data_IF_440539060999
#
_entry.id   IF_440539060999
#
_cell.length_a   1.000
_cell.length_b   1.000
_cell.length_c   1.000
_cell.angle_alpha   90.00
_cell.angle_beta   90.00
_cell.angle_gamma   90.00
#
_symmetry.space_group_name_H-M   'P 1'
#
loop_
_entity.id
_entity.type
_entity.pdbx_description
1 polymer ?
#
# COMPACT_ATOMS: atom_id res chain seq x y z
N UNK A 1 18.56 -14.02 -4.84
CA UNK A 1 18.31 -13.84 -6.04
C UNK A 1 16.96 -13.94 -6.55
N UNK A 2 17.29 -12.44 -7.48
CA UNK A 2 15.82 -12.06 -7.92
C UNK A 2 15.90 -12.72 -9.33
N UNK A 3 14.61 -13.03 -9.95
CA UNK A 3 14.08 -13.54 -11.31
C UNK A 3 13.20 -12.58 -11.78
N UNK A 4 14.08 -12.20 -13.12
CA UNK A 4 13.24 -11.08 -13.76
C UNK A 4 12.38 -12.04 -15.04
N UNK A 5 11.02 -11.32 -15.43
CA UNK A 5 10.66 -12.61 -15.88
C UNK A 5 9.95 -11.46 -17.35
N UNK A 6 9.96 -11.76 -18.56
CA UNK A 6 9.57 -10.80 -19.66
C UNK A 6 8.10 -10.25 -19.78
N UNK A 7 7.48 -9.45 -20.02
CA UNK A 7 6.53 -8.92 -20.29
C UNK A 7 6.00 -9.99 -21.65
N UNK A 8 4.80 -10.65 -21.82
CA UNK A 8 3.77 -11.07 -22.65
C UNK A 8 2.25 -10.62 -22.56
N UNK A 9 2.17 -9.67 -23.72
CA UNK A 9 0.96 -9.27 -23.96
C UNK A 9 -0.20 -8.61 -23.73
N UNK A 10 -0.98 -7.97 -23.91
CA UNK A 10 -2.52 -7.86 -23.83
C UNK A 10 -2.77 -7.06 -22.11
N UNK A 11 -3.14 -6.04 -22.02
CA UNK A 11 -3.51 -4.93 -21.06
C UNK A 11 -3.55 -5.64 -19.77
N UNK A 12 -2.78 -5.81 -19.04
CA UNK A 12 -2.91 -6.51 -17.16
C UNK A 12 -2.60 -5.15 -16.54
N UNK A 13 -3.83 -5.52 -15.54
CA UNK A 13 -3.61 -4.03 -14.54
C UNK A 13 -2.50 -4.57 -13.64
N UNK A 14 -1.42 -3.78 -13.22
CA UNK A 14 -0.33 -3.81 -12.73
C UNK A 14 -0.23 -3.31 -10.99
N UNK A 15 -0.04 -5.44 -10.25
CA UNK A 15 0.03 -5.02 -8.87
C UNK A 15 1.64 -5.47 -8.62
N UNK A 16 2.07 -4.83 -7.91
CA UNK A 16 3.67 -4.62 -7.31
C UNK A 16 3.83 -5.22 -6.03
N UNK A 17 4.16 -6.47 -6.00
CA UNK A 17 4.12 -7.13 -4.65
C UNK A 17 5.52 -7.40 -4.03
N UNK A 18 5.33 -6.72 -2.64
CA UNK A 18 6.69 -6.69 -2.01
C UNK A 18 6.75 -7.42 -0.75
N UNK A 19 7.54 -8.70 -0.65
CA UNK A 19 7.64 -9.65 0.34
C UNK A 19 8.69 -9.18 0.83
N UNK A 20 8.76 -9.12 2.44
CA UNK A 20 10.04 -8.97 3.29
C UNK A 20 9.35 -9.69 4.64
N UNK A 21 10.22 -9.55 5.58
CA UNK A 21 10.19 -10.55 6.77
C UNK A 21 9.51 -9.65 7.57
N UNK A 22 9.18 -9.93 8.91
CA UNK A 22 8.53 -9.16 10.06
C UNK A 22 9.50 -8.53 10.00
N UNK A 23 9.38 -6.84 10.78
CA UNK A 23 9.85 -5.66 11.57
C UNK A 23 11.64 -5.61 10.65
N UNK A 24 10.70 -5.30 9.01
CA UNK A 24 12.04 -4.80 8.40
C UNK A 24 11.54 -3.37 8.09
N UNK A 25 10.71 -2.95 8.55
CA UNK A 25 10.13 -1.34 7.88
C UNK A 25 9.29 -1.28 6.41
N UNK A 26 8.94 -2.52 6.11
CA UNK A 26 8.28 -2.05 4.56
C UNK A 26 7.50 -1.02 4.06
N UNK A 27 6.64 -0.68 5.58
CA UNK A 27 5.97 0.94 5.49
C UNK A 27 6.61 1.81 5.10
N UNK A 28 7.77 1.66 5.35
CA UNK A 28 8.81 2.95 5.41
C UNK A 28 9.48 3.09 4.10
N UNK A 29 9.81 1.93 3.44
CA UNK A 29 10.41 1.96 1.84
C UNK A 29 9.50 2.37 0.96
N UNK A 30 7.90 2.78 0.95
CA UNK A 30 7.38 2.89 0.03
C UNK A 30 7.22 4.20 -0.39
N UNK A 31 8.12 5.34 0.11
CA UNK A 31 7.55 6.49 -0.50
C UNK A 31 9.22 7.13 -1.11
N UNK A 32 9.61 6.40 -1.58
CA UNK A 32 11.39 6.75 -2.14
C UNK A 32 11.89 7.06 -3.73
N UNK A 33 10.60 7.00 -4.48
CA UNK A 33 10.37 6.51 -5.71
C UNK A 33 9.79 8.11 -6.55
N UNK A 34 10.40 8.95 -7.73
CA UNK A 34 10.24 10.31 -7.91
C UNK A 34 9.47 11.06 -9.28
N UNK A 35 7.96 9.57 -9.06
CA UNK A 35 6.60 10.01 -9.39
C UNK A 35 6.31 9.81 -8.13
N UNK A 36 5.72 10.94 -7.74
CA UNK A 36 4.76 10.62 -6.07
C UNK A 36 3.39 11.21 -6.71
N UNK A 37 2.53 9.89 -6.42
CA UNK A 37 1.67 9.91 -6.66
C UNK A 37 0.36 11.27 -6.28
N UNK A 38 -0.81 11.66 -6.67
CA UNK A 38 -0.98 12.68 -5.97
C UNK A 38 -1.61 12.60 -4.84
N UNK A 39 -2.26 11.09 -4.70
CA UNK A 39 -2.78 10.72 -3.58
C UNK A 39 -2.09 9.03 -3.09
N UNK A 40 -2.20 9.05 -1.69
CA UNK A 40 -1.69 7.40 -1.32
C UNK A 40 -2.73 7.03 -0.35
N UNK A 41 -3.46 6.36 -0.52
CA UNK A 41 -4.22 5.71 0.43
C UNK A 41 -3.68 4.08 1.37
N UNK A 42 -3.60 4.00 2.17
CA UNK A 42 -3.11 2.54 3.22
C UNK A 42 -4.14 1.72 3.56
N UNK A 43 -4.20 0.53 3.09
CA UNK A 43 -5.06 -0.39 3.31
C UNK A 43 -4.53 -1.64 4.17
N UNK A 44 -4.98 -1.93 5.49
CA UNK A 44 -4.01 -2.45 6.40
C UNK A 44 -5.14 -4.25 7.01
N UNK A 45 -4.74 -4.86 6.69
CA UNK A 45 -5.53 -6.55 7.05
C UNK A 45 -5.26 -7.11 8.59
N UNK A 46 -3.65 -6.53 8.56
CA UNK A 46 -3.24 -7.15 9.70
C UNK A 46 -2.32 -5.91 10.27
N UNK A 47 -1.67 -6.13 11.59
CA UNK A 47 -0.44 -5.21 12.11
C UNK A 47 -0.30 -3.94 12.10
N UNK A 48 -1.70 -3.10 11.94
CA UNK A 48 -2.21 -1.73 11.87
C UNK A 48 -2.77 -1.56 13.48
N UNK A 49 -2.42 -1.42 14.66
CA UNK A 49 -3.40 -1.41 16.37
C UNK A 49 -4.37 -1.09 16.13
N UNK A 50 -4.92 -2.52 16.12
CA UNK A 50 -6.31 -2.69 15.59
C UNK A 50 -7.55 -2.18 14.48
N UNK A 51 -6.49 -1.49 13.86
CA UNK A 51 -7.46 -0.70 12.78
C UNK A 51 -7.33 -1.22 11.42
N UNK A 52 -7.54 -2.33 11.39
CA UNK A 52 -7.47 -3.54 10.71
C UNK A 52 -8.86 -3.60 9.50
N UNK A 53 -8.74 -3.72 8.24
CA UNK A 53 -10.33 -4.42 7.65
C UNK A 53 -9.90 -5.81 7.73
N UNK A 54 -10.94 -6.62 7.91
CA UNK A 54 -11.39 -7.79 8.04
C UNK A 54 -12.54 -8.15 7.50
N UNK A 55 -13.14 -9.13 6.71
CA UNK A 55 -14.47 -9.63 5.94
C UNK A 55 -15.25 -10.62 7.14
N UNK A 56 -16.51 -10.42 7.04
CA UNK A 56 -16.94 -10.56 8.72
C UNK A 56 -18.32 -11.06 7.69
N UNK A 57 -18.50 -12.75 7.78
CA UNK A 57 -17.64 -13.88 8.45
C UNK A 57 -16.56 -14.01 7.53
N UNK A 58 -15.45 -14.47 7.90
CA UNK A 58 -14.11 -14.62 7.60
C UNK A 58 -13.88 -15.22 6.69
N UNK A 59 -14.83 -16.53 6.48
CA UNK A 59 -14.86 -17.28 5.31
C UNK A 59 -15.31 -16.95 4.09
N UNK A 60 -14.90 -16.87 2.73
CA UNK A 60 -15.42 -16.64 1.60
C UNK A 60 -16.35 -17.62 0.84
N UNK A 61 -17.52 -17.55 -0.04
CA UNK A 61 -18.35 -18.30 -0.56
C UNK A 61 -17.49 -19.42 -1.13
N UNK A 62 -17.95 -21.19 -0.93
CA UNK A 62 -17.07 -21.66 -1.48
C UNK A 62 -17.09 -21.64 -3.19
N UNK A 63 -18.46 -20.98 -3.90
CA UNK A 63 -18.41 -20.91 -5.21
C UNK A 63 -17.27 -19.64 -5.58
N UNK A 64 -16.30 -20.59 -6.14
CA UNK A 64 -15.13 -19.62 -6.78
C UNK A 64 -15.17 -18.09 -7.60
N UNK A 65 -16.15 -18.18 -8.19
CA UNK A 65 -16.44 -17.12 -8.83
C UNK A 65 -17.37 -16.08 -7.78
N UNK A 66 -18.14 -16.46 -6.82
CA UNK A 66 -19.00 -15.61 -5.74
C UNK A 66 -17.84 -15.14 -4.85
N UNK A 67 -17.05 -15.94 -4.72
CA UNK A 67 -16.01 -15.51 -3.55
C UNK A 67 -14.72 -14.67 -4.31
N UNK A 68 -14.89 -14.26 -6.02
CA UNK A 68 -14.20 -13.47 -6.48
C UNK A 68 -15.08 -11.76 -6.29
N UNK A 69 -16.22 -11.93 -6.41
CA UNK A 69 -17.13 -11.02 -6.12
C UNK A 69 -17.11 -10.49 -5.16
N UNK A 70 -17.25 -11.36 -3.88
CA UNK A 70 -17.03 -10.83 -2.73
C UNK A 70 -16.08 -9.82 -2.49
N UNK A 71 -14.96 -10.54 -2.81
CA UNK A 71 -13.96 -9.78 -2.53
C UNK A 71 -14.01 -8.62 -3.34
N UNK A 72 -13.93 -8.49 -4.41
CA UNK A 72 -14.44 -7.24 -5.64
C UNK A 72 -15.25 -6.10 -4.24
N UNK A 73 -16.43 -6.25 -4.22
CA UNK A 73 -17.03 -5.74 -3.40
C UNK A 73 -16.33 -4.97 -1.79
N UNK A 74 -15.55 -6.31 -1.06
CA UNK A 74 -15.19 -5.95 0.24
C UNK A 74 -14.01 -5.00 -0.09
N UNK A 75 -13.35 -5.05 -1.41
CA UNK A 75 -12.45 -3.92 -1.51
C UNK A 75 -13.36 -2.39 -1.77
N UNK A 76 -14.08 -2.74 -2.33
CA UNK A 76 -14.99 -1.15 -2.60
C UNK A 76 -15.37 -0.59 -1.22
N UNK A 77 -15.80 -1.42 -0.34
CA UNK A 77 -16.19 -0.86 0.96
C UNK A 77 -15.33 -0.62 1.65
N UNK A 78 -13.62 -1.09 1.69
CA UNK A 78 -12.46 -1.00 2.26
C UNK A 78 -12.23 0.67 2.58
N UNK A 79 -12.58 0.56 0.60
CA UNK A 79 -12.08 2.55 0.59
C UNK A 79 -13.02 3.21 0.46
N UNK A 80 -14.09 2.78 0.82
CA UNK A 80 -15.43 3.56 0.93
C UNK A 80 -15.36 4.05 2.50
N UNK A 81 -15.09 3.25 3.52
CA UNK A 81 -14.43 3.65 5.18
C UNK A 81 -13.48 4.33 5.47
N UNK A 82 -12.82 4.17 4.22
CA UNK A 82 -11.42 5.04 4.54
C UNK A 82 -11.29 6.63 3.84
N UNK A 83 -12.54 6.79 2.97
CA UNK A 83 -12.61 7.97 2.71
C UNK A 83 -14.08 8.59 2.84
N UNK A 84 -14.91 7.99 3.37
CA UNK A 84 -16.28 9.03 3.91
C UNK A 84 -16.33 8.28 5.63
N UNK A 85 -15.36 7.77 6.02
CA UNK A 85 -15.19 7.61 7.95
C UNK A 85 -13.73 7.54 8.48
N UNK A 86 -13.06 8.25 8.00
CA UNK A 86 -11.58 8.87 8.76
C UNK A 86 -11.50 8.86 9.91
N UNK A 87 -12.15 8.82 10.37
CA UNK A 87 -12.25 9.56 11.87
C UNK A 87 -12.67 7.74 12.46
N UNK A 88 -13.55 6.94 12.04
CA UNK A 88 -13.45 5.58 12.58
C UNK A 88 -12.09 4.83 13.00
N UNK A 89 -12.79 4.22 14.88
CA UNK A 89 -11.72 3.97 15.21
C UNK A 89 -11.87 2.27 15.27
N UNK A 90 -10.92 1.54 15.62
CA UNK A 90 -11.29 0.08 16.08
C UNK A 90 -10.77 -0.85 14.78
N UNK A 91 -11.05 -1.80 14.83
CA UNK A 91 -11.04 -2.89 13.75
C UNK A 91 -12.63 -2.49 12.65
N UNK A 92 -12.34 -2.48 11.30
CA UNK A 92 -13.53 -2.25 10.23
C UNK A 92 -13.78 -3.96 9.44
N UNK A 93 -14.66 -4.65 10.48
CA UNK A 93 -15.49 -5.45 10.32
C UNK A 93 -16.29 -4.88 9.01
N UNK A 94 -16.10 -5.65 8.10
CA UNK A 94 -16.74 -5.51 6.36
C UNK A 94 -17.88 -6.71 6.62
N UNK A 95 -19.01 -6.20 6.29
CA UNK A 95 -19.96 -7.48 6.31
C UNK A 95 -19.47 -8.07 4.54
N UNK A 96 -19.55 -9.23 5.00
CA UNK A 96 -19.77 -10.24 3.34
C UNK A 96 -20.52 -9.95 2.73
N UNK A 97 -20.37 -9.63 1.81
CA UNK A 97 -21.99 -9.89 0.75
C UNK A 97 -21.98 -10.64 0.24
N UNK A 98 -23.23 -11.64 0.71
CA UNK A 98 -23.97 -13.12 -0.18
C UNK A 98 -24.39 -13.03 -1.53
N UNK A 99 -24.68 -11.65 -1.84
CA UNK A 99 -25.01 -11.31 -3.43
C UNK A 99 -24.24 -10.21 -3.57
N UNK A 100 -22.73 -10.66 -4.09
CA UNK A 100 -21.97 -9.61 -4.02
C UNK A 100 -22.36 -9.21 -5.69
N UNK A 101 -22.40 -7.94 -6.21
CA UNK A 101 -22.41 -7.58 -7.39
C UNK A 101 -20.81 -8.20 -8.64
N UNK A 102 -21.16 -8.25 -9.52
CA UNK A 102 -20.30 -8.32 -10.27
C UNK A 102 -18.73 -7.49 -10.23
N UNK A 103 -17.91 -7.95 -10.74
CA UNK A 103 -16.58 -7.92 -10.59
C UNK A 103 -16.98 -6.08 -11.62
N UNK A 104 -17.01 -6.26 -12.30
CA UNK A 104 -17.23 -4.88 -13.25
C UNK A 104 -18.14 -4.02 -12.86
N UNK A 105 -18.85 -4.41 -11.97
CA UNK A 105 -20.09 -3.34 -11.65
C UNK A 105 -19.08 -2.63 -10.29
N UNK A 106 -17.87 -3.43 -9.52
CA UNK A 106 -17.58 -2.98 -8.31
C UNK A 106 -16.26 -1.90 -8.79
N UNK A 107 -15.72 -2.42 -9.74
CA UNK A 107 -15.01 -1.58 -10.80
C UNK A 107 -15.56 0.12 -11.22
N UNK A 108 -16.94 -0.07 -11.37
CA UNK A 108 -17.17 0.88 -11.75
C UNK A 108 -17.50 2.06 -10.54
N UNK A 109 -18.18 1.37 -9.26
CA UNK A 109 -18.56 1.97 -8.17
C UNK A 109 -16.94 2.58 -7.16
N UNK A 110 -16.15 1.56 -7.53
CA UNK A 110 -14.68 2.36 -6.56
C UNK A 110 -14.14 3.36 -7.63
N UNK A 111 -14.51 3.83 -8.84
CA UNK A 111 -13.78 4.94 -10.19
C UNK A 111 -14.87 5.73 -9.59
N UNK A 112 -15.79 5.87 -9.46
CA UNK A 112 -16.97 7.13 -8.92
C UNK A 112 -16.75 7.27 -7.40
N UNK A 113 -16.16 6.59 -7.03
CA UNK A 113 -16.27 6.93 -5.31
C UNK A 113 -14.48 7.79 -5.25
N UNK A 114 -13.66 7.00 -6.00
CA UNK A 114 -12.74 7.62 -6.49
C UNK A 114 -12.51 9.40 -7.06
N UNK A 115 -13.19 9.14 -7.85
CA UNK A 115 -13.27 10.32 -8.90
C UNK A 115 -14.46 11.53 -7.44
N UNK A 116 -15.27 11.07 -6.84
CA UNK A 116 -15.75 12.00 -6.45
C UNK A 116 -14.96 12.58 -5.08
N UNK A 117 -14.27 11.64 -4.56
CA UNK A 117 -13.37 12.10 -3.17
C UNK A 117 -12.33 12.71 -3.87
N UNK A 118 -11.40 12.20 -4.60
CA UNK A 118 -9.85 12.30 -5.13
C UNK A 118 -9.90 13.52 -6.26
N UNK A 119 -11.00 13.49 -7.21
CA UNK A 119 -10.76 14.18 -8.70
C UNK A 119 -10.59 12.90 -9.86
N UNK A 120 -11.26 13.47 -10.77
CA UNK A 120 -11.10 12.36 -12.07
C UNK A 120 -9.69 12.28 -12.33
N UNK A 121 -8.70 12.83 -12.42
CA UNK A 121 -7.54 13.24 -13.01
C UNK A 121 -6.48 12.77 -11.94
N UNK A 122 -6.93 12.45 -10.68
CA UNK A 122 -5.55 11.95 -9.42
C UNK A 122 -5.26 10.51 -10.26
N UNK A 123 -3.90 10.88 -8.95
CA UNK A 123 -2.45 9.38 -9.81
C UNK A 123 -2.77 8.99 -8.44
N UNK A 124 -3.50 7.61 -7.97
CA UNK A 124 -3.74 7.25 -6.51
C UNK A 124 -3.11 5.64 -6.94
N UNK A 125 -2.14 5.88 -5.53
CA UNK A 125 -1.52 4.49 -5.09
C UNK A 125 -2.21 4.06 -3.69
N UNK A 126 -2.70 3.08 -4.18
CA UNK A 126 -2.86 1.93 -2.82
C UNK A 126 -1.26 1.08 -2.27
N UNK A 127 -1.94 1.50 -1.26
CA UNK A 127 -0.59 0.31 -0.47
C UNK A 127 -1.34 -0.48 0.78
N UNK A 128 -1.52 -1.84 -0.54
CA UNK A 128 -2.44 -3.29 0.34
C UNK A 128 -1.80 -4.14 1.43
N UNK A 129 -1.56 -4.05 2.83
CA UNK A 129 -0.86 -4.49 3.91
C UNK A 129 -1.12 -5.93 4.05
N UNK A 130 0.15 -6.79 4.54
CA UNK A 130 -0.95 -8.06 4.60
C UNK A 130 -2.13 -8.49 4.08
N UNK A 131 -2.57 -8.56 2.02
CA UNK A 131 -3.38 -8.72 1.98
C UNK A 131 -4.00 -9.88 1.86
N UNK A 132 -3.46 -11.06 2.22
CA UNK A 132 -3.45 -12.25 2.33
C UNK A 132 -4.30 -12.96 3.64
N UNK A 133 -4.27 -11.67 4.34
CA UNK A 133 -5.28 -11.65 5.49
C UNK A 133 -6.59 -11.12 5.76
N UNK A 134 -7.08 -10.57 4.31
CA UNK A 134 -8.20 -10.19 4.05
C UNK A 134 -9.29 -11.12 4.64
N UNK A 135 -8.93 -12.60 4.77
CA UNK A 135 -10.60 -13.55 4.79
C UNK A 135 -9.58 -14.48 5.29
N UNK A 136 -10.51 -15.94 5.31
CA UNK A 136 -9.42 -17.33 5.37
C UNK A 136 -9.19 -17.84 4.43
N UNK A 137 -8.13 -18.46 4.05
CA UNK A 137 -7.43 -19.46 3.35
C UNK A 137 -7.55 -20.76 3.73
N UNK A 138 -8.29 -21.48 3.42
CA UNK A 138 -7.95 -23.00 3.87
C UNK A 138 -7.01 -23.81 3.33
N UNK A 139 -6.19 -23.33 1.82
CA UNK A 139 -5.45 -24.00 1.16
C UNK A 139 -4.16 -22.97 0.58
N UNK A 140 -2.88 -23.33 0.05
CA UNK A 140 -2.27 -23.13 -1.07
C UNK A 140 -3.06 -22.79 -2.25
N UNK A 141 -4.03 -23.95 -2.47
CA UNK A 141 -4.54 -24.53 -3.66
C UNK A 141 -4.99 -23.39 -4.65
N UNK A 142 -5.20 -23.95 -6.40
CA UNK A 142 -5.98 -23.05 -7.21
C UNK A 142 -7.14 -22.63 -6.64
N UNK A 143 -7.71 -23.82 -6.19
CA UNK A 143 -8.96 -23.69 -6.19
C UNK A 143 -9.77 -23.27 -4.41
N UNK A 144 -8.68 -22.06 -3.81
CA UNK A 144 -8.93 -21.98 -2.31
C UNK A 144 -10.02 -20.52 -2.65
N UNK A 145 -10.95 -20.88 -2.34
CA UNK A 145 -11.99 -19.33 -2.43
C UNK A 145 -11.70 -18.05 -1.45
N UNK A 146 -10.31 -18.58 -0.37
CA UNK A 146 -9.85 -16.90 0.09
C UNK A 146 -8.76 -16.73 -1.10
N UNK A 147 -8.21 -17.38 -1.91
CA UNK A 147 -7.61 -17.01 -3.08
C UNK A 147 -8.17 -15.88 -4.09
N UNK A 148 -9.11 -16.69 -4.04
CA UNK A 148 -10.45 -16.06 -5.44
C UNK A 148 -10.71 -14.53 -4.66
N UNK A 149 -11.21 -14.77 -3.57
CA UNK A 149 -11.77 -13.93 -2.98
C UNK A 149 -10.40 -12.38 -2.80
N UNK A 150 -9.37 -12.38 -2.36
CA UNK A 150 -7.87 -11.79 -2.47
C UNK A 150 -8.02 -11.58 -4.20
N UNK A 151 -7.98 -12.27 -4.67
CA UNK A 151 -7.84 -11.98 -6.30
C UNK A 151 -8.82 -10.92 -6.94
N UNK A 152 -10.09 -10.78 -6.61
CA UNK A 152 -11.28 -9.95 -7.24
C UNK A 152 -10.80 -8.92 -6.09
N UNK A 153 -10.90 -8.66 -4.90
CA UNK A 153 -10.40 -7.51 -4.34
C UNK A 153 -9.26 -6.69 -5.02
N UNK A 154 -8.00 -7.56 -5.07
CA UNK A 154 -7.17 -6.90 -6.14
C UNK A 154 -7.28 -6.02 -7.59
N UNK A 155 -7.73 -7.17 -8.25
CA UNK A 155 -8.48 -7.06 -9.43
C UNK A 155 -9.04 -5.00 -9.18
N UNK A 156 -10.20 -5.50 -8.53
CA UNK A 156 -11.21 -4.11 -8.48
C UNK A 156 -9.95 -2.59 -7.75
N UNK A 157 -9.19 -2.70 -7.15
CA UNK A 157 -8.60 -1.94 -6.26
C UNK A 157 -7.32 -1.64 -7.74
N UNK A 158 -6.57 -2.23 -8.41
CA UNK A 158 -5.93 -2.00 -9.42
C UNK A 158 -6.56 -1.44 -10.41
N UNK A 159 -8.21 -1.65 -10.67
CA UNK A 159 -8.29 -1.12 -12.32
C UNK A 159 -8.21 0.78 -12.09
N UNK A 160 -8.76 1.38 -11.39
CA UNK A 160 -7.84 2.59 -11.30
C UNK A 160 -7.13 3.18 -10.45
N UNK A 161 -6.35 2.29 -9.95
CA UNK A 161 -5.12 2.85 -9.08
C UNK A 161 -4.21 1.78 -9.28
N UNK A 162 -2.27 2.88 -8.73
CA UNK A 162 -1.19 2.01 -8.87
C UNK A 162 -1.46 1.11 -7.33
N UNK A 163 -1.38 -0.40 -7.50
CA UNK A 163 -1.42 -0.92 -6.37
C UNK A 163 -0.25 -1.68 -6.07
N UNK A 164 0.23 -1.27 -4.76
CA UNK A 164 1.23 -2.01 -3.85
C UNK A 164 0.56 -2.95 -2.88
N UNK A 165 1.11 -4.47 -3.06
CA UNK A 165 0.63 -5.45 -1.96
C UNK A 165 1.97 -6.00 -1.12
N UNK A 166 1.62 -5.48 0.24
CA UNK A 166 2.63 -6.35 0.59
C UNK A 166 2.31 -7.63 1.50
N UNK A 167 2.89 -8.58 2.07
CA UNK A 167 2.94 -10.01 2.70
C UNK A 167 4.12 -10.64 3.10
N UNK A 168 3.96 -11.16 4.33
CA UNK A 168 5.24 -12.13 5.16
C UNK A 168 6.00 -12.62 4.03
N UNK A 169 5.53 -13.64 3.19
CA UNK A 169 5.68 -14.83 2.63
C UNK A 169 5.69 -14.21 1.10
N UNK A 170 6.42 -14.80 -0.03
CA UNK A 170 6.26 -14.66 -1.34
C UNK A 170 5.00 -15.35 -2.27
N UNK A 171 4.20 -14.65 -2.70
CA UNK A 171 3.16 -15.13 -3.42
C UNK A 171 3.85 -15.66 -4.21
N UNK A 172 3.05 -17.65 -4.73
CA UNK A 172 3.61 -18.01 -5.33
C UNK A 172 3.94 -17.84 -6.95
N UNK A 173 5.17 -17.84 -6.89
CA UNK A 173 5.70 -16.91 -8.30
C UNK A 173 5.19 -17.14 -9.62
N UNK A 174 4.49 -18.45 -10.04
CA UNK A 174 4.01 -18.38 -11.23
C UNK A 174 2.26 -17.71 -11.05
N UNK A 175 2.00 -17.10 -11.98
CA UNK A 175 0.17 -16.82 -12.39
C UNK A 175 -0.12 -17.58 -12.46
N UNK A 176 -0.70 -18.95 -11.77
CA UNK A 176 -1.62 -20.06 -11.91
C UNK A 176 -3.10 -19.61 -12.12
N UNK A 177 -3.45 -19.88 -13.13
CA UNK A 177 -4.23 -19.61 -14.24
C UNK A 177 -4.70 -18.40 -14.88
N UNK A 178 -4.64 -18.65 -16.77
CA UNK A 178 -4.84 -17.69 -17.57
C UNK A 178 -6.15 -16.86 -17.22
N UNK A 179 -6.49 -17.02 -15.79
CA UNK A 179 -7.55 -15.94 -15.18
C UNK A 179 -7.14 -14.68 -14.73
N UNK A 180 -6.41 -14.62 -13.84
CA UNK A 180 -6.07 -13.48 -13.00
C UNK A 180 -5.44 -12.11 -14.15
N UNK A 181 -6.35 -11.04 -14.24
CA UNK A 181 -6.27 -10.28 -15.38
C UNK A 181 -5.02 -8.94 -15.08
N UNK A 182 -4.62 -9.24 -13.25
CA UNK A 182 -3.77 -8.75 -12.72
C UNK A 182 -2.12 -9.10 -12.57
N UNK A 183 -1.49 -8.77 -13.49
CA UNK A 183 0.40 -9.11 -13.27
C UNK A 183 0.68 -9.07 -11.84
N UNK A 184 1.70 -9.92 -11.56
CA UNK A 184 2.12 -9.88 -10.10
C UNK A 184 3.49 -9.84 -10.24
N UNK A 185 4.11 -8.66 -10.41
CA UNK A 185 5.59 -8.31 -10.34
C UNK A 185 6.09 -8.76 -8.59
N UNK A 186 7.25 -9.14 -8.57
CA UNK A 186 7.88 -8.91 -7.40
C UNK A 186 8.99 -8.09 -7.24
N UNK A 187 8.73 -7.20 -6.86
CA UNK A 187 9.64 -5.43 -6.38
C UNK A 187 10.40 -5.99 -5.44
N UNK A 188 12.07 -6.09 -5.77
CA UNK A 188 12.88 -6.11 -4.83
C UNK A 188 13.18 -4.90 -4.18
N UNK A 189 13.25 -4.49 -3.36
CA UNK A 189 13.56 -3.59 -2.46
C UNK A 189 14.43 -2.98 -2.44
N UNK A 190 15.57 -1.72 -2.32
CA UNK A 190 16.52 -1.38 -1.90
C UNK A 190 16.48 -2.05 -0.52
N UNK A 191 17.58 -2.35 -0.34
CA UNK A 191 18.16 -2.55 1.43
C UNK A 191 18.24 -1.30 2.18
N UNK A 192 17.50 -0.81 2.91
CA UNK A 192 18.12 0.65 3.36
C UNK A 192 19.17 0.31 4.30
N UNK A 193 20.22 0.89 3.91
CA UNK A 193 21.52 0.21 4.70
C UNK A 193 21.42 1.59 5.73
N UNK A 194 20.97 1.00 7.18
CA UNK A 194 20.11 2.02 8.24
C UNK A 194 21.63 2.95 9.09
N UNK A 195 23.14 2.39 8.75
CA UNK A 195 23.90 2.79 9.01
C UNK A 195 24.27 3.63 8.43
N UNK A 196 24.51 3.48 6.73
CA UNK A 196 24.77 4.39 6.01
C UNK A 196 23.40 6.00 5.77
N UNK A 197 22.47 5.49 6.37
CA UNK A 197 21.39 6.87 6.08
C UNK A 197 21.32 7.68 7.60
N UNK A 198 22.12 6.64 8.99
CA UNK A 198 22.22 7.13 9.74
C UNK A 198 23.50 7.99 10.13
N UNK A 199 24.78 7.40 9.25
CA UNK A 199 25.77 8.62 8.52
C UNK A 199 25.69 9.70 8.60
N UNK A 200 24.43 9.60 6.90
CA UNK A 200 24.66 10.61 6.00
C UNK A 200 23.77 11.75 6.91
N UNK A 201 22.95 11.08 7.52
CA UNK A 201 21.93 12.22 8.72
C UNK A 201 22.84 13.22 9.39
N UNK A 202 23.79 12.11 10.40
CA UNK A 202 24.76 12.85 10.69
C UNK A 202 25.45 13.59 10.63
N UNK A 203 26.15 13.68 9.48
CA UNK A 203 27.28 14.52 8.87
C UNK A 203 27.01 15.25 7.57
N UNK A 204 25.83 15.46 7.07
CA UNK A 204 25.26 15.83 5.60
C UNK A 204 24.28 16.38 5.27
N UNK A 205 23.37 16.58 6.88
CA UNK A 205 21.43 17.52 6.85
C UNK A 205 21.73 18.62 8.06
N UNK A 206 21.45 19.53 7.19
CA UNK A 206 20.65 20.34 8.18
C UNK A 206 19.67 20.52 9.12
N UNK A 207 19.52 18.96 9.01
CA UNK A 207 18.34 19.01 10.22
C UNK A 207 18.97 18.96 11.61
N UNK A 208 19.94 18.77 11.29
CA UNK A 208 20.23 18.95 13.45
C UNK A 208 20.19 20.50 13.10
N UNK A 209 20.98 21.20 12.31
CA UNK A 209 20.43 22.60 12.71
C UNK A 209 19.21 23.02 12.51
N UNK A 210 18.45 22.47 12.13
CA UNK A 210 16.76 23.06 11.87
C UNK A 210 15.91 22.38 12.98
N UNK A 211 16.59 21.26 13.50
CA UNK A 211 16.37 20.55 14.69
C UNK A 211 17.28 20.16 16.04
N UNK A 212 17.77 21.92 16.73
CA UNK A 212 18.84 21.20 17.25
C UNK A 212 18.50 20.40 18.70
N UNK A 213 17.72 20.47 19.29
CA UNK A 213 16.74 19.71 20.34
C UNK A 213 16.59 18.14 20.18
N UNK A 214 16.73 17.90 18.68
CA UNK A 214 16.77 16.23 18.12
C UNK A 214 17.99 15.52 19.13
N UNK A 215 18.73 15.45 20.17
CA UNK A 215 19.79 14.89 20.88
C UNK A 215 19.40 13.18 19.83
N UNK A 216 20.53 12.66 19.07
CA UNK A 216 20.60 12.00 18.55
C UNK A 216 21.39 11.05 20.06
N UNK A 217 20.66 9.58 20.01
CA UNK A 217 21.50 9.05 21.09
C UNK A 217 22.83 8.94 20.43
N UNK A 218 24.02 9.02 20.70
CA UNK A 218 25.30 8.74 20.38
C UNK A 218 24.92 7.03 20.09
N UNK A 219 25.60 7.14 19.02
CA UNK A 219 25.19 5.24 18.06
C UNK A 219 25.85 4.12 19.28
N UNK A 220 26.80 4.43 20.44
CA UNK A 220 26.88 3.31 21.34
C UNK A 220 25.78 2.46 21.64
N UNK A 221 24.48 3.13 21.99
CA UNK A 221 23.51 2.73 22.93
C UNK A 221 21.86 2.75 22.65
N UNK A 222 21.71 2.85 21.53
CA UNK A 222 20.41 2.62 20.70
C UNK A 222 19.98 1.48 20.40
N UNK A 223 18.49 1.02 21.39
CA UNK A 223 18.12 -0.10 20.26
C UNK A 223 17.32 -0.07 19.19
N UNK A 224 17.41 -1.03 18.49
CA UNK A 224 17.54 -1.27 16.95
C UNK A 224 15.83 -1.02 16.44
N UNK A 225 15.14 -0.79 17.12
CA UNK A 225 13.43 -0.09 17.43
C UNK A 225 13.05 0.82 17.11
N UNK A 226 14.26 1.81 18.05
CA UNK A 226 14.00 3.31 18.47
C UNK A 226 14.95 4.14 16.91
N UNK A 227 16.10 3.42 16.63
CA UNK A 227 17.00 3.71 14.83
C UNK A 227 16.01 3.86 13.90
N UNK A 228 15.10 2.84 13.88
CA UNK A 228 14.22 2.80 13.12
C UNK A 228 12.94 3.56 12.76
N UNK A 229 12.89 3.74 14.32
CA UNK A 229 11.41 4.69 14.39
C UNK A 229 11.90 6.08 13.69
N UNK A 230 13.32 6.35 14.61
CA UNK A 230 13.92 7.85 13.60
C UNK A 230 14.40 7.69 12.40
N UNK A 231 14.55 6.60 11.47
CA UNK A 231 14.58 6.84 10.31
C UNK A 231 13.28 7.10 9.34
N UNK A 232 12.27 6.21 10.24
CA UNK A 232 10.93 6.31 9.32
C UNK A 232 10.50 8.46 9.42
N UNK A 233 11.07 8.25 10.73
CA UNK A 233 10.45 9.80 11.25
C UNK A 233 11.24 11.03 10.28
N UNK A 234 12.29 10.47 9.73
CA UNK A 234 13.17 11.46 9.07
C UNK A 234 13.23 11.54 8.26
N UNK A 235 13.09 10.59 7.60
CA UNK A 235 12.37 10.02 5.92
C UNK A 235 11.24 10.89 5.55
N UNK A 236 9.83 10.74 6.35
CA UNK A 236 8.76 11.54 6.34
C UNK A 236 9.01 12.94 6.27
N UNK A 237 9.98 13.68 7.80
CA UNK A 237 10.19 15.03 7.16
C UNK A 237 10.88 15.73 6.56
N UNK A 238 12.05 14.94 5.48
CA UNK A 238 12.93 15.19 4.45
C UNK A 238 12.27 15.94 4.09
N UNK A 239 10.53 15.34 2.83
CA UNK A 239 10.03 15.48 1.74
C UNK A 239 8.22 16.41 1.94
N UNK A 240 8.35 16.92 3.32
CA UNK A 240 7.63 18.10 3.60
C UNK A 240 8.30 19.27 3.91
N UNK A 241 9.40 19.35 3.44
CA UNK A 241 10.51 20.67 3.26
C UNK A 241 10.28 20.95 1.98
N UNK A 242 10.38 20.21 0.88
CA UNK A 242 10.26 21.06 -0.32
C UNK A 242 9.22 21.77 -1.25
N UNK A 243 8.27 21.95 -0.82
CA UNK A 243 7.19 22.52 -0.98
C UNK A 243 6.83 24.28 -0.46
N UNK A 244 7.77 24.93 0.07
CA UNK A 244 7.49 26.46 0.15
C UNK A 244 8.68 27.27 0.12
N UNK A 245 9.87 26.98 -0.93
CA UNK A 245 10.95 27.57 -1.22
C UNK A 245 10.88 27.93 -2.95
N UNK A 246 9.74 28.79 -3.13
CA UNK A 246 9.20 29.63 -4.50
C UNK A 246 8.16 30.68 -4.83
N UNK A 247 8.41 31.12 -3.89
CA UNK A 247 7.35 32.20 -4.24
C UNK A 247 8.49 33.81 -3.84
N UNK A 248 9.02 34.39 -4.08
CA UNK A 248 9.34 35.41 -3.81
C UNK A 248 10.49 35.96 -4.49
N UNK A 249 10.29 37.01 -5.49
CA UNK A 249 11.58 37.85 -5.78
C UNK A 249 11.25 38.24 -6.95
N UNK A 250 10.28 39.87 -7.47
CA UNK A 250 10.30 40.52 -8.33
C UNK A 250 9.85 41.75 -7.61
N UNK A 251 10.76 42.62 -7.22
CA UNK A 251 10.62 44.23 -6.78
C UNK A 251 10.54 45.16 -8.44
N UNK A 252 9.49 46.15 -7.82
CA UNK A 252 9.07 47.32 -8.28
C UNK A 252 10.64 48.20 -9.52
N UNK A 253 9.97 48.44 -10.52
CA UNK A 253 10.07 49.40 -10.64
C UNK A 253 8.84 50.08 -11.58
N UNK A 254 8.28 51.55 -12.10
CA UNK A 254 8.53 53.09 -11.56
C UNK A 254 8.40 53.63 -12.79
N UNK A 255 7.53 54.41 -12.98
CA UNK A 255 7.06 55.61 -13.77
C UNK A 255 5.69 55.08 -14.68
#
# INVERSE_FOLDING_TARGET
>A
MAKQLHRRGGERYLVKYICSPSKTGKTCQHFSRATSPTTSLYLAFDNNGDRNFEVSPYTPSDDVMVAEEQGAAFAVECVRILLEEPDREGPHEVPRNDNPPAVERSQEVLSELLDRHLGKDSEILLHVDEHRRMCHRRTEAEYDPGAWFCGGAMEVLACRTRVVATYIEPPPLEPRGSSSRVSRDPVALPRIDVDKVMDYLATRHSISEKYPQLRFPQLKRARRDAERLLATLKAALCHGSRGKEGARSVAHAGV
#
